data_IF_206787123676
#
_entry.id   IF_206787123676
#
_cell.length_a   1.000
_cell.length_b   1.000
_cell.length_c   1.000
_cell.angle_alpha   90.00
_cell.angle_beta   90.00
_cell.angle_gamma   90.00
#
_symmetry.space_group_name_H-M   'P 1'
#
loop_
_entity.id
_entity.type
_entity.pdbx_description
1 polymer ?
#
# COMPACT_ATOMS: atom_id res chain seq x y z
N UNK A 1 -25.97 10.94 -2.75
CA UNK A 1 -25.18 12.31 -3.34
C UNK A 1 -24.22 12.20 -4.39
N UNK A 2 -24.58 11.70 -6.25
CA UNK A 2 -23.50 11.64 -6.69
C UNK A 2 -22.69 13.10 -6.76
N UNK A 3 -20.80 12.57 -5.89
CA UNK A 3 -20.59 13.75 -6.52
C UNK A 3 -19.92 14.00 -8.10
N UNK A 4 -19.47 15.05 -8.79
CA UNK A 4 -19.15 14.76 -10.13
C UNK A 4 -17.84 13.50 -10.33
N UNK A 5 -18.03 13.02 -11.04
CA UNK A 5 -16.98 11.77 -11.31
C UNK A 5 -15.22 12.44 -10.89
N UNK A 6 -14.84 13.70 -11.23
CA UNK A 6 -13.77 14.37 -11.59
C UNK A 6 -13.65 14.76 -9.58
N UNK A 7 -14.08 15.55 -9.45
CA UNK A 7 -14.62 15.85 -7.91
C UNK A 7 -14.17 14.68 -7.16
N UNK A 8 -14.87 13.34 -6.95
CA UNK A 8 -14.47 12.04 -6.22
C UNK A 8 -13.01 11.67 -6.45
N UNK A 9 -12.51 12.13 -7.98
CA UNK A 9 -11.12 11.45 -8.16
C UNK A 9 -10.02 12.76 -7.44
N UNK A 10 -10.67 13.76 -7.70
CA UNK A 10 -9.34 14.42 -7.24
C UNK A 10 -9.27 14.81 -5.34
N UNK A 11 -10.87 14.25 -4.62
CA UNK A 11 -10.36 14.14 -3.27
C UNK A 11 -9.64 12.91 -3.09
N UNK A 12 -9.89 11.69 -4.22
CA UNK A 12 -9.93 10.61 -3.86
C UNK A 12 -7.85 10.35 -4.45
N UNK A 13 -7.46 11.26 -5.19
CA UNK A 13 -5.76 11.52 -5.34
C UNK A 13 -5.20 12.56 -3.77
N UNK A 14 -5.67 13.40 -3.57
CA UNK A 14 -5.31 13.95 -2.39
C UNK A 14 -5.35 12.79 -1.32
N UNK A 15 -6.12 12.39 -0.77
CA UNK A 15 -6.40 11.35 0.52
C UNK A 15 -5.31 10.86 0.04
N UNK A 16 -5.44 10.02 -0.62
CA UNK A 16 -4.23 9.03 -0.91
C UNK A 16 -3.19 9.21 -1.09
N UNK A 17 -2.42 10.64 -1.35
CA UNK A 17 -1.12 11.10 -1.67
C UNK A 17 -0.97 11.58 -0.01
N UNK A 18 -1.69 12.02 0.88
CA UNK A 18 -1.56 12.11 2.43
C UNK A 18 -1.69 10.86 2.85
N UNK A 19 -2.24 9.82 2.60
CA UNK A 19 -2.22 8.64 3.56
C UNK A 19 -0.76 8.01 3.57
N UNK A 20 -0.73 7.82 1.98
CA UNK A 20 0.87 7.21 1.61
C UNK A 20 1.93 7.74 1.84
N UNK A 21 1.93 9.19 2.14
CA UNK A 21 2.94 9.72 2.18
C UNK A 21 3.51 10.11 4.09
N UNK A 22 2.24 10.60 4.53
CA UNK A 22 2.05 11.14 6.05
C UNK A 22 1.76 9.99 6.87
N UNK A 23 0.60 9.35 6.88
CA UNK A 23 -0.13 8.66 7.60
C UNK A 23 0.49 6.96 7.41
N UNK A 24 0.96 6.63 6.38
CA UNK A 24 1.87 5.41 6.50
C UNK A 24 3.05 5.36 7.16
N UNK A 25 3.64 6.74 6.82
CA UNK A 25 5.11 6.48 7.25
C UNK A 25 5.09 6.78 9.12
N UNK A 26 4.00 7.93 9.48
CA UNK A 26 3.74 7.56 11.17
C UNK A 26 3.15 6.35 11.73
N UNK A 27 2.96 5.58 11.35
CA UNK A 27 2.64 4.50 11.46
C UNK A 27 3.99 3.40 11.25
N UNK A 28 4.11 3.52 10.37
CA UNK A 28 5.78 2.46 10.15
C UNK A 28 6.43 2.52 11.66
N UNK A 29 7.24 3.70 11.77
CA UNK A 29 8.17 3.63 12.76
C UNK A 29 7.50 3.05 14.11
N UNK A 30 6.37 2.81 15.44
CA UNK A 30 6.24 2.81 15.95
C UNK A 30 5.87 0.62 15.65
N UNK A 31 5.89 0.25 14.64
CA UNK A 31 5.35 -1.43 14.23
C UNK A 31 7.07 -1.47 14.34
N UNK A 32 7.91 -0.45 13.49
CA UNK A 32 9.14 -1.02 13.54
C UNK A 32 9.56 -1.44 14.92
N UNK A 33 9.36 -0.24 16.09
CA UNK A 33 9.86 -0.48 17.34
C UNK A 33 9.20 -1.50 18.39
N UNK A 34 7.75 -2.32 17.98
CA UNK A 34 7.48 -2.90 18.84
C UNK A 34 6.01 -4.13 18.04
N UNK A 35 7.35 -4.33 16.50
CA UNK A 35 6.58 -5.51 16.35
C UNK A 35 7.02 -7.31 16.54
N UNK A 36 6.29 -7.60 17.54
CA UNK A 36 7.36 -8.88 18.18
C UNK A 36 7.45 -10.25 16.47
N UNK A 37 7.13 -9.79 15.94
CA UNK A 37 7.13 -10.67 14.77
C UNK A 37 8.65 -10.54 13.54
N UNK A 38 9.35 -9.41 14.06
CA UNK A 38 10.38 -9.04 13.54
C UNK A 38 11.49 -9.74 14.21
N UNK A 39 11.20 -9.81 15.78
CA UNK A 39 12.44 -10.81 16.67
C UNK A 39 12.05 -11.95 16.77
N UNK A 40 10.84 -12.58 16.61
CA UNK A 40 10.79 -14.08 16.26
C UNK A 40 11.54 -14.47 15.09
N UNK A 41 11.28 -13.37 14.08
CA UNK A 41 12.06 -14.08 12.46
C UNK A 41 13.53 -13.94 12.74
N UNK A 42 14.20 -13.00 13.74
CA UNK A 42 15.19 -12.63 14.00
C UNK A 42 15.61 -14.14 14.39
N UNK A 43 15.17 -14.23 15.46
CA UNK A 43 15.56 -15.82 16.76
C UNK A 43 15.78 -16.90 15.48
N UNK A 44 14.65 -17.01 14.80
CA UNK A 44 14.68 -17.94 14.29
C UNK A 44 15.06 -18.54 12.70
N UNK A 45 14.88 -17.73 12.15
CA UNK A 45 15.67 -17.72 10.13
C UNK A 45 16.67 -17.04 10.39
N UNK A 46 17.20 -16.05 11.18
CA UNK A 46 18.40 -15.23 10.74
C UNK A 46 19.54 -16.20 10.56
N UNK A 47 20.05 -15.38 9.40
CA UNK A 47 20.88 -16.41 8.51
C UNK A 47 20.65 -17.39 7.82
N UNK A 48 19.33 -17.77 7.30
CA UNK A 48 18.89 -18.74 6.51
C UNK A 48 17.72 -17.99 5.41
N UNK A 49 18.07 -18.81 3.69
CA UNK A 49 17.39 -18.54 3.02
C UNK A 49 15.85 -17.90 2.84
N UNK A 50 15.53 -18.34 4.33
CA UNK A 50 14.02 -17.55 4.22
C UNK A 50 13.40 -16.99 4.87
N UNK A 51 14.75 -16.20 5.51
CA UNK A 51 14.61 -15.21 6.32
C UNK A 51 13.78 -13.14 5.72
N UNK A 52 14.85 -13.23 4.20
CA UNK A 52 14.22 -12.56 3.63
C UNK A 52 12.56 -12.43 2.67
N UNK A 53 12.49 -13.72 2.65
CA UNK A 53 11.04 -13.77 2.14
C UNK A 53 10.10 -13.87 2.89
N UNK A 54 10.05 -14.10 3.91
CA UNK A 54 8.80 -14.16 5.30
C UNK A 54 8.73 -12.72 5.81
N UNK A 55 9.90 -12.01 5.52
CA UNK A 55 10.06 -10.72 6.32
C UNK A 55 8.99 -10.05 4.95
N UNK A 56 9.36 -9.89 3.86
CA UNK A 56 8.71 -9.77 2.63
C UNK A 56 6.90 -9.94 2.60
N UNK A 57 6.64 -10.64 2.97
CA UNK A 57 5.17 -11.59 3.06
C UNK A 57 4.70 -10.55 4.57
N UNK A 58 5.32 -10.22 5.38
CA UNK A 58 5.35 -9.52 6.55
C UNK A 58 4.92 -8.16 6.10
N UNK A 59 5.60 -7.26 5.41
CA UNK A 59 5.57 -6.53 5.20
C UNK A 59 4.39 -6.18 4.19
N UNK A 60 3.96 -6.94 3.35
CA UNK A 60 3.00 -7.01 2.46
C UNK A 60 1.81 -6.84 3.34
N UNK A 61 1.56 -7.52 4.27
CA UNK A 61 0.35 -8.39 5.36
C UNK A 61 0.25 -6.92 6.06
N UNK A 62 1.21 -6.26 6.96
CA UNK A 62 1.33 -5.07 7.55
C UNK A 62 0.60 -3.74 6.41
N UNK A 63 1.20 -3.70 5.40
CA UNK A 63 0.52 -2.59 4.75
C UNK A 63 -0.60 -2.53 3.56
N UNK A 64 -1.39 -4.19 3.72
CA UNK A 64 -2.62 -4.28 3.37
C UNK A 64 -3.29 -3.87 4.05
N UNK A 65 -3.03 -4.33 5.46
CA UNK A 65 -4.02 -4.25 6.65
C UNK A 65 -4.19 -2.36 6.85
N UNK A 66 -2.70 -1.83 6.94
CA UNK A 66 -2.68 -0.10 6.96
C UNK A 66 -3.94 0.52 5.74
N UNK A 67 -3.74 -0.28 4.59
CA UNK A 67 -4.07 0.11 3.35
C UNK A 67 -5.87 0.20 3.95
N UNK A 68 -6.21 -0.46 5.03
CA UNK A 68 -7.96 -0.55 4.94
C UNK A 68 -8.45 0.97 5.47
N UNK A 69 -7.75 1.75 6.03
CA UNK A 69 -8.84 3.17 6.42
C UNK A 69 -9.36 3.61 4.85
N UNK A 70 -8.07 3.60 3.76
CA UNK A 70 -8.02 4.22 2.78
C UNK A 70 -8.76 3.55 1.43
N UNK A 71 -8.99 2.27 1.79
CA UNK A 71 -9.83 1.42 1.34
C UNK A 71 -11.17 1.46 1.45
N UNK A 72 -11.91 1.44 3.15
CA UNK A 72 -13.18 1.96 3.33
C UNK A 72 -13.46 3.58 2.92
N UNK A 73 -12.56 4.57 3.07
CA UNK A 73 -12.54 5.65 2.48
C UNK A 73 -13.06 5.55 0.97
N UNK A 74 -12.42 4.97 0.10
CA UNK A 74 -12.77 4.51 -1.32
C UNK A 74 -14.22 4.30 -1.44
N UNK A 75 -14.46 3.46 -0.64
CA UNK A 75 -15.24 2.49 -0.59
C UNK A 75 -16.53 3.36 -0.18
N UNK A 76 -16.60 4.49 0.70
CA UNK A 76 -17.74 5.59 1.10
C UNK A 76 -18.29 6.04 0.15
N UNK A 77 -17.23 6.31 -0.71
CA UNK A 77 -17.25 7.59 -2.15
C UNK A 77 -18.10 6.86 -2.81
N UNK A 78 -18.74 5.23 -3.49
CA UNK A 78 -19.40 4.87 -3.92
C UNK A 78 -18.86 5.03 -5.67
N UNK A 79 -17.77 4.93 -5.50
CA UNK A 79 -17.32 5.01 -6.79
C UNK A 79 -18.04 4.43 -8.29
N UNK A 80 -18.58 4.86 -9.43
CA UNK A 80 -18.71 3.86 -10.71
C UNK A 80 -17.55 2.80 -11.08
N UNK A 81 -16.29 2.99 -10.56
CA UNK A 81 -14.71 2.07 -10.62
C UNK A 81 -14.05 2.49 -9.41
N UNK A 82 -14.34 1.23 -8.43
CA UNK A 82 -12.89 1.42 -7.73
C UNK A 82 -11.80 1.07 -8.34
N UNK A 83 -11.25 0.48 -9.50
CA UNK A 83 -9.78 0.22 -10.01
C UNK A 83 -9.34 1.69 -10.12
N UNK A 84 -10.15 2.27 -10.68
CA UNK A 84 -9.80 4.29 -11.12
C UNK A 84 -9.72 4.69 -10.12
N UNK A 85 -10.45 4.74 -8.65
CA UNK A 85 -10.19 5.35 -7.82
C UNK A 85 -8.67 5.15 -6.74
N UNK A 86 -8.45 3.31 -6.95
CA UNK A 86 -7.33 3.04 -6.07
C UNK A 86 -6.36 3.35 -6.95
N UNK A 87 -6.42 3.38 -8.29
CA UNK A 87 -5.01 3.76 -9.27
C UNK A 87 -5.05 5.13 -8.86
N UNK A 88 -6.01 6.10 -8.71
CA UNK A 88 -5.53 7.65 -8.61
C UNK A 88 -5.11 7.71 -6.78
N UNK A 89 -5.29 7.11 -6.18
CA UNK A 89 -5.08 6.91 -4.87
C UNK A 89 -3.59 6.74 -4.51
N UNK A 90 -3.24 5.72 -5.21
CA UNK A 90 -1.50 5.16 -5.27
C UNK A 90 -1.27 6.03 -5.76
N UNK A 91 -0.93 5.92 -7.22
CA UNK A 91 -0.02 6.56 -8.48
C UNK A 91 0.65 8.05 -8.02
N UNK A 92 -0.04 9.14 -7.20
CA UNK A 92 1.29 10.26 -7.09
C UNK A 92 1.61 10.13 -6.30
N UNK A 93 1.23 8.96 -4.79
CA UNK A 93 2.33 8.87 -3.53
C UNK A 93 3.50 8.08 -4.68
N UNK A 94 2.69 6.79 -5.04
CA UNK A 94 3.67 6.21 -5.33
C UNK A 94 4.98 6.71 -6.69
N UNK A 95 4.79 7.64 -7.39
CA UNK A 95 5.35 8.13 -8.24
C UNK A 95 6.11 9.12 -7.41
N UNK A 96 5.69 10.02 -6.50
CA UNK A 96 6.46 10.36 -5.67
C UNK A 96 7.56 9.53 -5.05
N UNK A 97 7.47 8.63 -4.23
CA UNK A 97 8.14 7.76 -3.42
C UNK A 97 9.53 7.18 -3.87
N UNK A 98 8.69 6.75 -5.52
CA UNK A 98 9.95 6.50 -6.52
C UNK A 98 10.37 7.11 -7.48
N UNK A 99 10.64 8.03 -7.65
CA UNK A 99 11.04 8.99 -8.67
C UNK A 99 12.84 9.09 -8.71
N UNK A 100 13.18 9.45 -7.11
CA UNK A 100 14.31 9.01 -6.81
C UNK A 100 15.01 8.00 -7.50
N UNK A 101 14.40 6.55 -7.61
CA UNK A 101 15.09 5.79 -8.46
C UNK A 101 14.96 5.68 -9.65
N UNK A 102 13.83 5.85 -10.53
CA UNK A 102 13.89 6.42 -11.68
C UNK A 102 14.84 7.19 -12.03
N UNK A 103 15.68 8.36 -11.58
CA UNK A 103 16.30 9.36 -11.92
C UNK A 103 17.58 8.57 -11.79
N UNK A 104 17.91 7.51 -11.28
CA UNK A 104 19.21 6.78 -10.68
C UNK A 104 20.03 6.32 -12.07
N UNK A 105 21.16 6.73 -12.07
CA UNK A 105 21.68 6.16 -13.72
C UNK A 105 21.94 4.29 -13.12
N UNK A 106 22.21 4.28 -11.83
CA UNK A 106 22.48 2.52 -11.75
C UNK A 106 21.20 2.32 -11.34
N UNK A 107 20.10 2.48 -12.02
CA UNK A 107 18.58 1.93 -12.00
C UNK A 107 18.47 0.23 -12.87
N UNK A 108 19.46 0.45 -13.27
CA UNK A 108 19.77 -0.80 -14.45
C UNK A 108 20.40 -1.91 -13.57
N UNK A 109 21.12 -1.53 -12.67
CA UNK A 109 21.46 -2.40 -12.15
C UNK A 109 20.51 -3.31 -11.11
N UNK A 110 19.49 -2.48 -10.59
CA UNK A 110 18.42 -2.75 -9.29
C UNK A 110 17.43 -3.06 -9.44
N UNK A 111 17.12 -2.50 -10.85
CA UNK A 111 15.81 -2.75 -11.65
C UNK A 111 15.02 -3.84 -11.11
N UNK A 112 15.23 -4.89 -10.75
CA UNK A 112 14.62 -6.13 -10.93
C UNK A 112 14.11 -6.36 -9.07
N UNK A 113 15.03 -5.99 -8.34
CA UNK A 113 14.45 -6.17 -6.21
C UNK A 113 13.55 -4.76 -6.75
N UNK A 114 13.94 -3.17 -7.37
CA UNK A 114 13.18 -2.35 -6.99
C UNK A 114 11.64 -2.67 -8.00
N UNK A 115 11.46 -3.58 -9.05
CA UNK A 115 10.33 -3.69 -9.12
C UNK A 115 9.32 -4.82 -8.61
N UNK A 116 9.73 -5.73 -7.97
CA UNK A 116 9.37 -6.41 -6.93
C UNK A 116 8.77 -5.18 -5.67
N UNK A 117 9.44 -4.39 -5.45
CA UNK A 117 9.13 -3.46 -4.62
C UNK A 117 7.66 -2.96 -5.33
N UNK A 118 7.82 -2.57 -5.94
CA UNK A 118 6.91 -1.73 -7.31
C UNK A 118 5.33 -2.08 -6.96
N UNK A 119 5.65 -3.55 -7.52
CA UNK A 119 3.88 -4.75 -7.93
C UNK A 119 3.97 -4.74 -6.14
N UNK A 120 4.79 -4.89 -5.30
CA UNK A 120 4.04 -5.02 -3.91
C UNK A 120 3.36 -3.85 -3.09
N UNK A 121 4.12 -2.48 -3.31
CA UNK A 121 3.44 -1.03 -3.28
C UNK A 121 1.89 -0.85 -3.65
N UNK A 122 1.85 -1.14 -4.90
CA UNK A 122 0.73 -1.11 -6.22
C UNK A 122 -0.62 -2.30 -5.84
N UNK A 123 -0.14 -3.51 -4.93
CA UNK A 123 -0.96 -4.44 -4.77
C UNK A 123 -1.92 -4.50 -3.74
N UNK A 124 -0.78 -3.72 -2.37
CA UNK A 124 -1.65 -3.45 -0.89
C UNK A 124 -2.96 -2.77 -0.87
N UNK A 125 -3.13 -1.53 -1.70
CA UNK A 125 -4.65 -0.92 -1.89
C UNK A 125 -5.52 -1.50 -2.49
N UNK A 126 -5.70 -1.94 -3.81
CA UNK A 126 -6.40 -2.58 -4.26
C UNK A 126 -6.84 -4.19 -3.56
N UNK A 127 -5.94 -4.91 -2.77
CA UNK A 127 -6.12 -5.98 -1.80
C UNK A 127 -7.06 -5.42 -0.85
N UNK A 128 -6.64 -4.26 -0.33
CA UNK A 128 -7.82 -3.89 1.08
C UNK A 128 -9.36 -3.58 0.50
N UNK A 129 -8.96 -2.75 -0.95
CA UNK A 129 -10.12 -2.55 -1.10
C UNK A 129 -11.06 -3.25 -1.57
N UNK A 130 -11.16 -4.76 -2.44
CA UNK A 130 -11.38 -6.27 -2.57
C UNK A 130 -12.16 -6.69 -0.98
N UNK A 131 -11.14 -6.94 0.19
CA UNK A 131 -11.69 -7.74 1.53
C UNK A 131 -12.72 -6.24 1.64
N UNK A 132 -12.08 -4.91 1.99
CA UNK A 132 -13.98 -4.53 2.44
C UNK A 132 -15.09 -4.64 0.96
N UNK A 133 -14.80 -4.76 -0.34
CA UNK A 133 -16.13 -5.02 -0.96
C UNK A 133 -16.89 -5.97 -0.60
N UNK A 134 -15.83 -6.92 -0.34
CA UNK A 134 -16.67 -8.23 0.30
C UNK A 134 -17.13 -8.96 1.44
N UNK A 135 -16.47 -7.82 2.50
CA UNK A 135 -17.18 -7.78 3.39
C UNK A 135 -18.43 -7.19 3.78
N UNK A 136 -18.52 -6.07 3.18
CA UNK A 136 -19.45 -5.32 2.75
C UNK A 136 -20.72 -6.03 2.26
N UNK A 137 -20.45 -6.73 1.13
CA UNK A 137 -21.38 -7.67 0.27
C UNK A 137 -21.88 -8.58 1.03
N UNK A 138 -21.45 -8.82 1.89
CA UNK A 138 -21.84 -10.32 2.73
C UNK A 138 -22.91 -9.57 3.93
N UNK A 139 -23.05 -8.06 4.04
CA UNK A 139 -23.73 -7.42 4.78
C UNK A 139 -25.26 -6.76 4.00
N UNK A 140 -25.91 -7.29 3.08
CA UNK A 140 -26.65 -6.74 2.25
C UNK A 140 -27.69 -8.43 1.91
#
# INVERSE_FOLDING_TARGET
MQMSNIKSLLITAVVGYLYLNIALVMFWRPIILYNPTMDWLLEHFAGTGWFSPLLFIQDFIINTVLSFPLALFIHYLRPQSYWIHGAVAVLPGFLWTHSVWINDPGFSQIWQSVAIGWVHSLATLPLAVMVVIWLSGRRA
#
